data_IF_970831443054
#
_entry.id   IF_970831443054
#
_cell.length_a   1.000
_cell.length_b   1.000
_cell.length_c   1.000
_cell.angle_alpha   90.00
_cell.angle_beta   90.00
_cell.angle_gamma   90.00
#
_symmetry.space_group_name_H-M   'P 1'
#
loop_
_entity.id
_entity.type
_entity.pdbx_description
1 polymer ?
#
# COMPACT_ATOMS: atom_id res chain seq x y z
N UNK A 1 -54.05 -18.23 22.59
CA UNK A 1 -55.47 -18.10 22.13
C UNK A 1 -55.68 -16.47 22.12
N UNK A 2 -55.52 -16.21 20.79
CA UNK A 2 -55.87 -14.55 19.97
C UNK A 2 -55.71 -14.05 19.43
N UNK A 3 -56.27 -14.43 17.87
CA UNK A 3 -55.86 -14.00 16.80
C UNK A 3 -56.11 -12.80 16.59
N UNK A 4 -55.49 -11.52 16.00
CA UNK A 4 -55.92 -9.96 16.09
C UNK A 4 -55.45 -9.81 14.75
N UNK A 5 -56.52 -9.43 14.05
CA UNK A 5 -56.34 -9.12 12.50
C UNK A 5 -56.71 -7.63 12.51
N UNK A 6 -55.42 -7.15 12.19
CA UNK A 6 -55.48 -5.51 12.28
C UNK A 6 -54.30 -5.15 11.26
N UNK A 7 -54.77 -4.81 9.96
CA UNK A 7 -55.03 -3.27 9.47
C UNK A 7 -53.73 -2.33 8.50
N UNK A 8 -54.30 -2.15 7.10
CA UNK A 8 -53.45 -2.05 6.06
C UNK A 8 -52.72 -0.56 6.68
N UNK A 9 -53.58 0.22 7.15
CA UNK A 9 -53.00 1.66 7.70
C UNK A 9 -51.64 1.97 8.12
N UNK A 10 -50.93 0.88 9.29
CA UNK A 10 -50.04 0.88 10.27
C UNK A 10 -48.58 0.79 9.27
N UNK A 11 -49.11 0.33 8.07
CA UNK A 11 -47.28 0.29 7.48
C UNK A 11 -47.19 1.18 6.71
N UNK A 12 -48.06 2.42 6.62
CA UNK A 12 -47.73 3.50 5.52
C UNK A 12 -47.04 4.63 6.42
N UNK A 13 -47.41 4.48 7.96
CA UNK A 13 -46.72 5.56 8.82
C UNK A 13 -45.67 5.16 9.45
N UNK A 14 -45.21 3.61 8.71
CA UNK A 14 -44.39 3.19 9.47
C UNK A 14 -43.02 3.26 8.46
N UNK A 15 -43.31 3.25 7.10
CA UNK A 15 -42.58 3.50 5.76
C UNK A 15 -41.66 4.89 5.67
N UNK A 16 -42.94 5.79 6.02
CA UNK A 16 -42.14 7.51 5.71
C UNK A 16 -41.38 8.02 7.21
N UNK A 17 -41.79 7.16 8.11
CA UNK A 17 -41.05 7.21 9.66
C UNK A 17 -39.29 6.68 10.09
N UNK A 18 -39.45 5.18 9.16
CA UNK A 18 -38.54 4.87 9.24
C UNK A 18 -37.08 5.36 7.41
N UNK A 19 -37.92 5.95 6.52
CA UNK A 19 -37.17 6.46 6.19
C UNK A 19 -36.05 7.78 5.86
N UNK A 20 -36.73 8.76 7.23
CA UNK A 20 -36.75 9.74 7.82
C UNK A 20 -35.87 9.97 8.66
N UNK A 21 -35.94 8.74 9.40
CA UNK A 21 -34.84 8.33 10.76
C UNK A 21 -33.39 7.63 9.81
N UNK A 22 -34.06 6.88 9.04
CA UNK A 22 -33.10 6.17 8.48
C UNK A 22 -31.75 7.12 7.61
N UNK A 23 -32.57 8.42 6.96
CA UNK A 23 -31.61 9.07 6.24
C UNK A 23 -30.82 9.90 7.27
N UNK A 24 -31.37 10.19 8.32
CA UNK A 24 -30.83 10.53 9.33
C UNK A 24 -29.80 9.70 10.10
N UNK A 25 -30.36 8.19 10.04
CA UNK A 25 -28.89 7.37 10.85
C UNK A 25 -27.72 7.22 9.90
N UNK A 26 -27.74 7.43 8.39
CA UNK A 26 -26.85 7.42 7.58
C UNK A 26 -25.56 8.11 7.76
N UNK A 27 -26.53 9.47 7.94
CA UNK A 27 -26.14 11.16 7.75
C UNK A 27 -24.92 11.20 9.01
N UNK A 28 -25.59 10.56 10.51
CA UNK A 28 -25.00 10.45 11.59
C UNK A 28 -24.37 9.91 12.14
N UNK A 29 -24.27 8.27 11.77
CA UNK A 29 -23.12 7.18 12.10
C UNK A 29 -22.91 6.65 11.21
N UNK A 30 -22.63 6.80 10.33
CA UNK A 30 -21.56 6.39 9.45
C UNK A 30 -21.36 4.60 9.11
N UNK A 31 -23.04 4.23 8.99
CA UNK A 31 -23.22 2.32 8.71
C UNK A 31 -23.40 2.30 7.43
N UNK A 32 -22.72 2.47 6.48
CA UNK A 32 -22.97 1.94 4.87
C UNK A 32 -21.51 0.75 4.72
N UNK A 33 -21.46 0.13 5.75
CA UNK A 33 -20.60 -0.95 5.68
C UNK A 33 -21.05 -2.21 5.09
N UNK A 34 -22.11 -2.39 5.37
CA UNK A 34 -22.89 -3.88 5.31
C UNK A 34 -24.03 -3.80 4.51
N UNK A 35 -24.52 -3.18 3.26
CA UNK A 35 -25.76 -3.25 2.65
C UNK A 35 -25.26 -3.51 0.85
N UNK A 36 -25.07 -4.61 0.48
CA UNK A 36 -24.99 -5.23 0.02
C UNK A 36 -25.77 -4.60 -1.21
N UNK A 37 -25.42 -4.61 -2.74
CA UNK A 37 -25.88 -4.01 -3.72
C UNK A 37 -27.50 -4.58 -3.91
N UNK A 38 -27.91 -5.80 -3.28
CA UNK A 38 -29.15 -6.62 -3.64
C UNK A 38 -30.18 -6.39 -2.39
N UNK A 39 -29.90 -6.07 -1.46
CA UNK A 39 -30.45 -5.28 -0.60
C UNK A 39 -30.79 -3.66 -0.91
N UNK A 40 -30.15 -2.76 -1.84
CA UNK A 40 -30.66 -1.82 -2.27
C UNK A 40 -31.46 -1.86 -3.38
N UNK A 41 -31.20 -3.08 -4.26
CA UNK A 41 -32.07 -3.52 -5.53
C UNK A 41 -33.47 -4.08 -5.01
N UNK A 42 -33.28 -4.85 -4.19
CA UNK A 42 -34.69 -5.27 -3.67
C UNK A 42 -35.51 -4.22 -2.74
N UNK A 43 -35.00 -3.05 -1.87
CA UNK A 43 -35.68 -1.64 -1.27
C UNK A 43 -36.12 -0.78 -2.52
N UNK A 44 -35.71 -0.89 -3.13
CA UNK A 44 -35.72 0.12 -5.19
C UNK A 44 -37.52 -0.79 -5.46
N UNK A 45 -37.41 -2.05 -5.44
CA UNK A 45 -38.17 -2.53 -5.75
C UNK A 45 -39.75 -2.51 -5.16
N UNK A 46 -39.93 -1.51 -4.07
CA UNK A 46 -40.91 -1.42 -3.39
C UNK A 46 -40.94 -0.11 -3.37
N UNK A 47 -40.46 0.73 -4.20
CA UNK A 47 -40.94 2.68 -3.94
C UNK A 47 -40.98 2.37 -5.45
N UNK A 48 -42.15 3.72 -5.67
CA UNK A 48 -42.43 4.36 -6.81
C UNK A 48 -41.50 5.42 -6.86
N UNK A 49 -40.04 6.12 -5.80
CA UNK A 49 -39.69 6.85 -6.28
C UNK A 49 -38.52 6.29 -5.75
N UNK A 50 -37.05 6.31 -6.19
CA UNK A 50 -35.93 5.43 -5.51
C UNK A 50 -35.20 6.32 -5.31
N UNK A 51 -34.76 7.75 -4.87
CA UNK A 51 -34.13 8.56 -4.53
C UNK A 51 -33.58 9.81 -5.44
N UNK A 52 -32.30 10.21 -5.70
CA UNK A 52 -31.97 11.35 -6.66
C UNK A 52 -30.79 10.41 -6.68
N UNK A 53 -30.19 11.01 -8.45
CA UNK A 53 -28.80 11.10 -9.05
C UNK A 53 -27.57 11.15 -8.14
N UNK A 54 -26.92 10.11 -8.03
CA UNK A 54 -25.68 11.09 -7.41
C UNK A 54 -24.08 10.22 -7.93
N UNK A 55 -23.11 10.30 -7.44
CA UNK A 55 -21.54 9.37 -8.17
C UNK A 55 -21.83 7.98 -8.61
N UNK A 56 -23.11 7.88 -7.92
CA UNK A 56 -22.82 5.87 -7.41
C UNK A 56 -24.28 5.44 -8.79
N UNK A 57 -24.76 6.49 -8.87
CA UNK A 57 -26.28 6.17 -9.73
C UNK A 57 -26.75 6.72 -10.74
N UNK A 58 -27.58 6.63 -11.92
CA UNK A 58 -28.07 7.47 -12.60
C UNK A 58 -28.95 7.02 -13.48
N UNK A 59 -30.08 7.91 -13.84
CA UNK A 59 -31.64 7.47 -13.91
C UNK A 59 -31.48 7.99 -15.38
N UNK A 60 -32.55 6.93 -16.34
CA UNK A 60 -32.73 7.39 -17.58
C UNK A 60 -34.10 6.97 -17.68
N UNK A 61 -35.14 7.88 -18.16
CA UNK A 61 -36.54 7.55 -18.61
C UNK A 61 -36.67 6.37 -19.96
N UNK A 62 -35.74 5.91 -20.62
CA UNK A 62 -36.01 4.86 -21.60
C UNK A 62 -34.49 4.14 -22.11
N UNK A 63 -34.47 3.77 -22.55
CA UNK A 63 -33.28 2.58 -23.53
C UNK A 63 -33.02 3.36 -24.65
N UNK A 64 -33.76 4.44 -24.94
CA UNK A 64 -33.65 5.29 -26.22
C UNK A 64 -32.33 6.57 -25.57
N UNK A 65 -32.28 6.40 -24.51
CA UNK A 65 -31.07 7.15 -24.20
C UNK A 65 -30.24 6.38 -23.25
N UNK A 66 -29.45 4.94 -24.54
CA UNK A 66 -28.68 3.91 -24.14
C UNK A 66 -27.29 4.84 -23.97
N UNK A 67 -26.87 5.74 -25.25
CA UNK A 67 -25.24 6.82 -25.20
C UNK A 67 -24.88 7.00 -23.47
N UNK A 68 -25.77 7.99 -23.33
CA UNK A 68 -25.76 8.48 -21.96
C UNK A 68 -25.57 7.50 -21.15
N UNK A 69 -26.18 6.46 -20.46
CA UNK A 69 -26.02 5.80 -19.71
C UNK A 69 -24.82 5.00 -19.85
N UNK A 70 -24.04 4.66 -21.08
CA UNK A 70 -22.64 4.00 -21.15
C UNK A 70 -22.12 4.67 -20.78
N UNK A 71 -21.82 6.61 -21.15
CA UNK A 71 -21.40 7.85 -20.64
C UNK A 71 -21.42 7.57 -19.25
N UNK A 72 -22.28 7.42 -18.63
CA UNK A 72 -22.26 7.56 -17.06
C UNK A 72 -21.65 5.83 -16.47
N UNK A 73 -22.11 4.91 -16.88
CA UNK A 73 -21.06 3.85 -16.10
C UNK A 73 -19.96 4.02 -16.35
N UNK A 74 -19.38 4.60 -17.85
CA UNK A 74 -18.09 4.98 -17.76
C UNK A 74 -17.41 6.02 -16.63
N UNK A 75 -18.07 6.72 -16.52
CA UNK A 75 -17.51 7.84 -15.35
C UNK A 75 -17.38 7.16 -14.05
N UNK A 76 -18.51 6.69 -13.74
CA UNK A 76 -19.08 5.92 -12.54
C UNK A 76 -17.58 4.85 -12.08
N UNK A 77 -17.61 3.96 -13.41
CA UNK A 77 -16.59 2.92 -12.79
C UNK A 77 -15.00 3.88 -12.84
N UNK A 78 -14.93 4.57 -13.67
CA UNK A 78 -13.89 5.21 -13.74
C UNK A 78 -13.25 6.07 -12.04
N UNK A 79 -14.34 6.47 -11.39
CA UNK A 79 -14.64 6.99 -9.98
C UNK A 79 -14.54 5.94 -8.79
N UNK A 80 -15.66 5.23 -9.12
CA UNK A 80 -15.81 4.14 -7.71
C UNK A 80 -15.14 2.67 -7.84
N UNK A 81 -15.30 2.09 -9.30
CA UNK A 81 -15.50 0.87 -10.01
C UNK A 81 -16.93 0.45 -9.91
N UNK A 82 -17.73 1.05 -9.74
CA UNK A 82 -19.16 0.63 -9.50
C UNK A 82 -20.04 1.80 -9.95
N UNK A 83 -20.76 1.22 -11.23
CA UNK A 83 -21.88 2.30 -11.59
C UNK A 83 -23.37 1.02 -11.73
N UNK A 84 -24.28 1.85 -10.95
CA UNK A 84 -25.59 1.31 -11.08
C UNK A 84 -26.66 2.46 -12.05
N UNK A 85 -26.88 1.48 -13.05
CA UNK A 85 -28.35 2.55 -14.07
C UNK A 85 -29.19 2.14 -14.05
N UNK A 86 -30.58 3.19 -13.85
CA UNK A 86 -32.03 2.81 -14.12
C UNK A 86 -32.58 3.25 -15.38
N UNK A 87 -32.94 2.19 -16.08
CA UNK A 87 -34.29 2.78 -17.59
C UNK A 87 -35.40 2.69 -16.88
N UNK A 88 -36.08 3.53 -16.92
CA UNK A 88 -37.48 3.58 -16.71
C UNK A 88 -38.17 4.78 -15.25
N UNK A 89 -36.76 5.14 -15.16
CA UNK A 89 -36.72 6.66 -14.66
C UNK A 89 -36.83 7.82 -14.82
N UNK A 90 -37.06 9.05 -13.89
CA UNK A 90 -37.04 10.20 -14.58
C UNK A 90 -35.65 10.72 -13.97
N UNK A 91 -35.10 11.76 -13.90
CA UNK A 91 -33.75 12.26 -13.19
C UNK A 91 -34.47 12.59 -11.61
N UNK A 92 -35.58 12.74 -11.28
CA UNK A 92 -36.22 13.19 -10.21
C UNK A 92 -36.40 11.88 -9.12
N UNK A 93 -36.45 10.68 -9.44
CA UNK A 93 -36.68 9.08 -9.15
C UNK A 93 -37.58 8.64 -9.28
N UNK A 94 -39.13 9.28 -10.03
CA UNK A 94 -39.45 8.58 -10.27
C UNK A 94 -39.65 7.56 -11.14
N UNK A 95 -40.76 6.59 -10.97
CA UNK A 95 -41.05 5.19 -11.45
C UNK A 95 -41.70 5.59 -12.58
N UNK A 96 -41.59 5.89 -14.28
CA UNK A 96 -42.03 5.63 -14.74
C UNK A 96 -42.46 4.87 -15.66
N UNK A 97 -41.49 3.58 -15.24
CA UNK A 97 -41.73 2.32 -16.29
C UNK A 97 -41.02 2.38 -17.46
N UNK A 98 -40.66 1.16 -18.45
CA UNK A 98 -40.37 1.43 -19.72
C UNK A 98 -41.19 -0.42 -20.10
N UNK A 99 -41.51 -0.06 -21.38
CA UNK A 99 -41.32 -1.37 -22.08
C UNK A 99 -40.12 -2.39 -22.79
N UNK A 100 -40.71 -3.55 -22.06
CA UNK A 100 -39.42 -5.03 -22.09
C UNK A 100 -40.08 -5.64 -23.07
N UNK A 101 -38.93 -5.56 -23.88
CA UNK A 101 -39.39 -6.66 -25.23
C UNK A 101 -38.68 -7.10 -25.14
N UNK A 102 -38.64 -8.15 -26.42
CA UNK A 102 -37.97 -9.91 -26.17
C UNK A 102 -36.37 -9.46 -26.34
N UNK A 103 -35.96 -8.58 -26.85
CA UNK A 103 -34.22 -8.09 -27.05
C UNK A 103 -33.77 -7.18 -25.70
N UNK A 104 -34.75 -6.38 -25.25
CA UNK A 104 -34.07 -5.29 -24.26
C UNK A 104 -33.16 -5.43 -23.43
N UNK A 105 -33.03 -6.65 -22.81
CA UNK A 105 -32.27 -7.11 -21.53
C UNK A 105 -30.69 -7.45 -22.69
N UNK A 106 -31.09 -8.34 -23.78
CA UNK A 106 -29.69 -8.67 -24.74
C UNK A 106 -28.99 -7.64 -25.25
N UNK A 107 -29.78 -6.18 -25.65
CA UNK A 107 -29.50 -5.25 -26.32
C UNK A 107 -28.69 -4.07 -25.25
N UNK A 108 -29.29 -4.31 -24.17
CA UNK A 108 -28.62 -3.32 -23.01
C UNK A 108 -27.06 -4.40 -22.90
N UNK A 109 -26.65 -5.46 -22.67
CA UNK A 109 -25.90 -6.20 -22.27
C UNK A 109 -24.56 -5.94 -22.74
N UNK A 110 -25.29 -6.31 -24.47
CA UNK A 110 -24.51 -6.22 -25.73
C UNK A 110 -23.90 -4.57 -25.55
N UNK A 111 -24.76 -3.54 -25.44
CA UNK A 111 -24.61 -2.37 -25.34
C UNK A 111 -23.04 -2.11 -24.29
N UNK A 112 -23.47 -2.20 -22.95
CA UNK A 112 -22.32 -2.21 -22.10
C UNK A 112 -20.87 -3.05 -22.66
N UNK A 113 -20.94 -4.24 -22.87
CA UNK A 113 -19.99 -4.76 -23.29
C UNK A 113 -18.86 -4.10 -24.66
N UNK A 114 -19.68 -3.71 -25.57
CA UNK A 114 -19.16 -3.42 -26.67
C UNK A 114 -18.78 -1.57 -26.22
N UNK A 115 -19.32 -0.92 -25.76
CA UNK A 115 -19.27 0.25 -25.86
C UNK A 115 -17.99 0.49 -24.77
N UNK A 116 -17.86 -0.10 -23.88
CA UNK A 116 -16.67 0.49 -22.51
C UNK A 116 -15.35 -0.50 -22.81
N UNK A 117 -14.74 -0.05 -22.32
CA UNK A 117 -13.32 -0.16 -22.65
C UNK A 117 -12.06 0.17 -21.44
N UNK A 118 -11.79 -1.02 -20.90
CA UNK A 118 -12.05 -2.76 -21.10
C UNK A 118 -13.24 -2.99 -20.81
N UNK A 119 -13.65 -4.20 -21.55
CA UNK A 119 -14.81 -4.57 -21.40
C UNK A 119 -15.20 -5.15 -20.32
N UNK A 120 -16.63 -4.37 -19.62
CA UNK A 120 -16.71 -4.88 -18.05
C UNK A 120 -18.68 -5.65 -18.71
N UNK A 121 -18.89 -6.54 -17.44
CA UNK A 121 -19.56 -7.23 -17.51
C UNK A 121 -21.20 -6.65 -16.52
N UNK A 122 -22.05 -6.71 -17.30
CA UNK A 122 -23.59 -5.86 -16.58
C UNK A 122 -24.42 -6.61 -15.94
N UNK A 123 -24.85 -6.87 -14.82
CA UNK A 123 -25.57 -7.64 -14.18
C UNK A 123 -26.77 -6.98 -14.31
N UNK A 124 -28.09 -7.23 -15.26
CA UNK A 124 -29.56 -6.71 -15.24
C UNK A 124 -30.17 -7.68 -14.29
N UNK A 125 -31.24 -6.54 -14.31
CA UNK A 125 -32.75 -6.95 -13.24
C UNK A 125 -33.84 -6.31 -14.03
N UNK A 126 -35.10 -6.83 -14.28
CA UNK A 126 -35.84 -6.50 -14.04
C UNK A 126 -36.87 -6.07 -12.84
N UNK A 127 -37.27 -4.99 -12.44
CA UNK A 127 -38.21 -4.51 -11.34
C UNK A 127 -39.25 -4.25 -11.47
N UNK A 128 -40.14 -4.31 -10.77
CA UNK A 128 -41.37 -3.89 -10.53
C UNK A 128 -41.41 -3.00 -9.43
N UNK A 129 -42.53 -1.85 -9.69
CA UNK A 129 -43.34 -1.08 -8.40
C UNK A 129 -44.53 -1.52 -8.15
N UNK A 130 -45.07 -1.48 -6.76
CA UNK A 130 -46.21 -2.02 -6.17
C UNK A 130 -47.37 -1.48 -6.98
N UNK A 131 -47.09 -0.35 -8.03
CA UNK A 131 -48.35 -0.19 -9.38
C UNK A 131 -48.23 -0.95 -10.51
N UNK A 132 -47.21 -1.90 -10.30
CA UNK A 132 -47.11 -2.74 -11.42
C UNK A 132 -46.05 -1.93 -12.86
N UNK A 133 -45.70 -0.93 -12.33
CA UNK A 133 -44.49 -0.50 -13.90
C UNK A 133 -43.36 -0.79 -13.39
N UNK A 134 -42.77 -1.68 -14.40
CA UNK A 134 -41.70 -2.33 -14.78
C UNK A 134 -40.47 -1.11 -15.21
N UNK A 135 -39.35 -1.40 -14.54
CA UNK A 135 -37.90 -1.05 -14.54
C UNK A 135 -36.63 -1.41 -14.89
N UNK A 136 -35.72 -1.23 -15.16
CA UNK A 136 -34.51 -2.47 -15.53
C UNK A 136 -33.04 -1.37 -14.96
N UNK A 137 -32.72 -2.01 -13.75
CA UNK A 137 -31.77 -2.11 -12.94
C UNK A 137 -30.26 -2.84 -13.78
N UNK A 138 -29.36 -1.88 -14.31
CA UNK A 138 -27.80 -2.22 -14.74
C UNK A 138 -26.90 -1.94 -13.72
N UNK A 139 -26.26 -2.90 -13.05
CA UNK A 139 -25.29 -2.97 -12.05
C UNK A 139 -23.98 -3.40 -13.40
N UNK A 140 -22.72 -2.31 -13.05
CA UNK A 140 -21.75 -2.58 -13.16
C UNK A 140 -20.46 -2.72 -12.39
N UNK A 141 -19.47 -3.68 -12.36
CA UNK A 141 -18.64 -3.76 -11.62
C UNK A 141 -17.10 -3.67 -11.94
N UNK A 142 -15.95 -3.39 -11.74
CA UNK A 142 -14.76 -2.83 -12.47
C UNK A 142 -13.51 -2.77 -12.08
N UNK A 143 -12.03 -2.87 -12.18
CA UNK A 143 -11.63 -2.70 -11.64
C UNK A 143 -9.98 -2.35 -12.72
N UNK A 144 -10.12 -2.41 -13.70
CA UNK A 144 -8.97 -2.16 -14.32
C UNK A 144 -9.02 -0.47 -15.53
N UNK A 145 -9.17 0.24 -14.27
CA UNK A 145 -9.33 1.75 -14.96
C UNK A 145 -7.84 2.12 -15.72
N UNK A 146 -7.88 3.20 -16.48
CA UNK A 146 -8.96 4.10 -16.70
C UNK A 146 -10.05 3.28 -17.65
N UNK A 147 -11.49 3.56 -17.70
CA UNK A 147 -12.17 3.26 -18.22
C UNK A 147 -12.68 4.08 -20.01
N UNK A 148 -12.96 3.78 -20.91
CA UNK A 148 -12.93 4.88 -21.79
C UNK A 148 -15.02 4.11 -22.67
N UNK A 149 -15.46 5.15 -23.13
CA UNK A 149 -16.51 5.23 -24.14
C UNK A 149 -16.38 5.65 -24.91
N UNK A 150 -16.50 5.16 -26.47
CA UNK A 150 -16.06 5.75 -27.34
C UNK A 150 -14.74 6.64 -27.62
N UNK A 151 -13.63 6.46 -27.17
CA UNK A 151 -12.60 6.47 -27.21
C UNK A 151 -12.53 8.22 -25.88
N UNK A 152 -13.24 8.41 -25.13
CA UNK A 152 -12.97 9.21 -24.31
C UNK A 152 -13.48 8.64 -22.77
N UNK A 153 -12.54 8.76 -21.96
CA UNK A 153 -12.44 9.04 -20.44
C UNK A 153 -13.41 9.88 -19.65
N UNK A 154 -14.03 9.43 -19.27
CA UNK A 154 -14.84 10.31 -18.29
C UNK A 154 -15.13 9.62 -16.87
N UNK A 155 -14.83 10.97 -15.99
CA UNK A 155 -15.26 11.37 -14.70
C UNK A 155 -16.65 11.69 -14.33
N UNK A 156 -16.85 11.72 -12.72
CA UNK A 156 -18.04 12.15 -12.50
C UNK A 156 -17.96 12.77 -11.04
N UNK A 157 -18.82 13.75 -11.17
CA UNK A 157 -18.86 14.89 -10.12
C UNK A 157 -20.02 15.33 -9.77
N UNK A 158 -20.76 14.58 -8.62
CA UNK A 158 -21.83 14.42 -8.28
C UNK A 158 -22.81 13.38 -9.35
N UNK A 159 -23.71 14.54 -10.02
CA UNK A 159 -24.70 13.65 -11.22
C UNK A 159 -24.24 14.20 -12.47
N UNK A 160 -22.49 14.75 -13.03
CA UNK A 160 -22.21 15.47 -13.75
C UNK A 160 -21.25 14.42 -14.29
N UNK A 161 -21.69 14.09 -15.85
CA UNK A 161 -20.19 13.56 -16.46
C UNK A 161 -19.44 14.63 -16.85
N UNK A 162 -17.64 14.39 -17.02
CA UNK A 162 -16.78 15.50 -17.34
C UNK A 162 -15.77 14.35 -18.19
N UNK A 163 -15.42 15.17 -19.03
CA UNK A 163 -13.72 14.42 -19.65
C UNK A 163 -12.86 14.32 -18.51
N UNK A 164 -12.10 13.16 -18.35
CA UNK A 164 -10.77 13.59 -17.11
C UNK A 164 -9.89 14.70 -17.37
N UNK A 165 -9.31 15.19 -16.98
CA UNK A 165 -8.07 15.95 -16.59
C UNK A 165 -7.03 15.49 -17.17
N UNK A 166 -6.15 15.92 -17.71
CA UNK A 166 -4.35 14.77 -17.34
C UNK A 166 -3.94 14.51 -16.45
N UNK A 167 -4.27 15.38 -15.42
CA UNK A 167 -3.75 15.10 -13.81
C UNK A 167 -4.54 13.83 -13.56
N UNK A 168 -6.28 14.03 -13.76
CA UNK A 168 -6.78 12.80 -12.90
C UNK A 168 -6.60 11.71 -14.04
N UNK A 169 -6.23 11.63 -15.61
CA UNK A 169 -6.10 10.17 -16.43
C UNK A 169 -4.52 10.01 -16.21
N UNK A 170 -3.37 10.65 -15.34
CA UNK A 170 -2.38 9.98 -14.76
C UNK A 170 -2.36 9.49 -13.76
N UNK A 171 -3.45 10.08 -12.97
CA UNK A 171 -3.71 9.33 -11.55
C UNK A 171 -4.37 7.69 -11.84
N UNK A 172 -5.18 7.90 -12.27
CA UNK A 172 -6.33 6.65 -12.93
C UNK A 172 -4.87 5.84 -13.52
N UNK A 173 -4.25 6.45 -14.06
CA UNK A 173 -3.35 5.33 -14.93
C UNK A 173 -1.89 4.81 -14.01
N UNK A 174 -1.74 5.54 -13.01
CA UNK A 174 -0.63 5.18 -11.95
C UNK A 174 -1.07 4.52 -10.95
N UNK A 175 -2.77 4.60 -11.06
CA UNK A 175 -3.54 3.67 -9.63
C UNK A 175 -4.35 2.78 -10.52
N UNK A 176 -4.14 1.87 -11.30
CA UNK A 176 -4.52 1.29 -12.38
C UNK A 176 -3.77 0.33 -12.67
N UNK A 177 -2.44 0.17 -11.34
CA UNK A 177 -1.69 -0.57 -11.69
C UNK A 177 -1.98 -1.53 -11.54
N UNK A 178 -1.22 -2.43 -12.47
CA UNK A 178 -1.30 -4.37 -12.11
C UNK A 178 -1.27 -4.30 -11.17
N UNK A 179 -1.83 -5.20 -10.34
CA UNK A 179 -2.13 -6.06 -9.08
C UNK A 179 -0.75 -6.72 -8.64
N UNK A 180 -0.02 -6.60 -7.76
CA UNK A 180 0.91 -7.42 -7.54
C UNK A 180 0.57 -9.22 -7.33
N UNK A 181 -0.87 -9.50 -6.94
CA UNK A 181 -1.13 -10.85 -7.35
C UNK A 181 -1.63 -11.38 -8.52
N UNK A 182 -1.96 -10.33 -9.29
CA UNK A 182 -2.29 -10.45 -10.80
C UNK A 182 -1.29 -10.77 -11.80
N UNK A 183 -0.33 -9.75 -11.88
CA UNK A 183 0.82 -9.76 -12.48
C UNK A 183 1.93 -10.85 -12.35
N UNK A 184 2.10 -11.74 -13.39
CA UNK A 184 2.88 -12.64 -13.19
C UNK A 184 4.77 -12.14 -13.17
N UNK A 185 5.19 -13.12 -12.21
CA UNK A 185 6.73 -12.98 -12.29
C UNK A 185 7.18 -12.85 -13.47
N UNK A 186 8.61 -12.46 -14.33
CA UNK A 186 8.85 -12.69 -15.02
C UNK A 186 10.07 -14.08 -14.92
N UNK A 187 10.61 -14.24 -14.03
CA UNK A 187 10.95 -15.45 -13.37
C UNK A 187 10.30 -16.32 -12.39
N UNK A 188 9.72 -17.50 -13.05
CA UNK A 188 9.35 -18.89 -12.05
C UNK A 188 9.75 -19.46 -11.88
N UNK A 189 11.30 -19.68 -11.20
CA UNK A 189 12.27 -20.35 -10.40
C UNK A 189 12.56 -19.69 -9.62
N UNK A 190 11.65 -18.88 -8.73
CA UNK A 190 11.71 -18.40 -7.27
C UNK A 190 11.92 -19.52 -6.71
N UNK A 191 12.85 -19.13 -5.33
CA UNK A 191 12.69 -20.04 -4.18
C UNK A 191 12.35 -19.38 -3.04
N UNK A 192 12.16 -19.35 -1.86
CA UNK A 192 11.54 -18.27 -0.61
C UNK A 192 12.51 -19.23 0.84
N UNK A 193 13.55 -19.39 0.74
CA UNK A 193 14.57 -19.67 1.84
C UNK A 193 14.22 -18.33 3.28
N UNK A 194 14.40 -17.73 2.30
CA UNK A 194 14.44 -16.51 3.68
C UNK A 194 12.86 -16.08 4.29
N UNK A 195 12.52 -15.85 3.92
CA UNK A 195 10.60 -15.81 3.62
C UNK A 195 10.30 -17.30 4.85
N UNK A 196 10.97 -18.63 3.91
CA UNK A 196 10.56 -19.44 5.21
C UNK A 196 10.74 -19.39 6.67
N UNK A 197 12.51 -19.05 6.87
CA UNK A 197 13.12 -19.10 7.65
C UNK A 197 12.46 -17.71 8.90
N UNK A 198 12.10 -16.81 8.39
CA UNK A 198 11.23 -15.40 8.96
C UNK A 198 10.05 -16.15 9.38
N UNK A 199 8.98 -16.93 8.38
CA UNK A 199 8.29 -17.59 9.26
C UNK A 199 7.80 -18.27 10.50
N UNK A 200 9.21 -19.39 10.30
CA UNK A 200 9.06 -20.24 11.18
C UNK A 200 9.78 -19.73 12.69
N UNK A 201 10.88 -19.00 12.19
CA UNK A 201 10.86 -17.92 13.96
C UNK A 201 9.82 -17.33 14.33
N UNK A 202 8.43 -17.31 13.59
CA UNK A 202 7.37 -16.70 14.37
C UNK A 202 6.49 -17.47 14.64
N UNK A 203 6.91 -18.88 14.14
CA UNK A 203 5.61 -20.15 15.02
C UNK A 203 5.15 -20.46 13.64
N UNK A 204 5.19 -20.26 12.38
CA UNK A 204 4.70 -20.97 11.41
C UNK A 204 5.73 -22.11 11.27
N UNK A 205 4.66 -23.18 10.83
CA UNK A 205 5.49 -24.72 10.07
C UNK A 205 5.39 -24.16 9.29
N UNK A 206 6.23 -24.21 7.96
CA UNK A 206 6.16 -23.92 6.58
C UNK A 206 7.39 -24.26 5.62
N UNK A 207 7.05 -24.64 4.54
CA UNK A 207 8.08 -24.85 3.93
C UNK A 207 8.28 -24.40 2.39
N UNK A 208 9.59 -24.43 1.78
CA UNK A 208 8.96 -23.68 0.13
C UNK A 208 8.56 -24.93 -0.45
N UNK A 209 6.94 -24.97 -0.50
CA UNK A 209 5.84 -25.50 -1.11
C UNK A 209 4.75 -25.26 -2.05
N UNK A 210 3.97 -25.84 -2.70
CA UNK A 210 2.76 -25.70 -3.30
C UNK A 210 2.25 -24.54 -2.24
N UNK A 211 1.62 -25.11 -0.67
CA UNK A 211 0.89 -24.69 -0.20
C UNK A 211 1.60 -23.56 0.66
N UNK A 212 2.79 -22.74 0.87
CA UNK A 212 3.16 -21.95 1.16
C UNK A 212 2.91 -20.95 -0.44
N UNK A 213 3.11 -20.99 -1.05
CA UNK A 213 2.62 -20.61 -2.28
C UNK A 213 0.94 -20.13 -2.68
N UNK A 214 0.30 -21.13 -2.05
CA UNK A 214 -1.18 -20.32 -2.09
C UNK A 214 -1.49 -19.53 -0.90
N UNK A 215 -1.58 -19.62 -0.24
CA UNK A 215 -1.50 -19.21 1.70
C UNK A 215 -0.77 -18.12 1.40
N UNK A 216 0.39 -17.51 1.09
CA UNK A 216 0.66 -16.73 1.24
C UNK A 216 0.68 -15.67 -0.22
N UNK A 217 -0.22 -16.11 -1.37
CA UNK A 217 -0.78 -15.30 -2.64
C UNK A 217 0.38 -15.00 -3.66
N UNK A 218 1.56 -15.83 -3.56
CA UNK A 218 2.50 -16.13 -4.37
C UNK A 218 2.18 -16.43 -5.40
N UNK A 219 0.72 -17.21 -5.92
CA UNK A 219 0.19 -17.31 -7.47
C UNK A 219 -0.76 -16.63 -7.69
N UNK A 220 -0.78 -16.09 -8.93
CA UNK A 220 -1.93 -15.72 -9.86
C UNK A 220 -3.20 -16.55 -10.13
N UNK A 221 -4.26 -15.95 -11.12
CA UNK A 221 -5.25 -16.97 -10.93
C UNK A 221 -4.53 -17.85 -12.06
N UNK A 222 -3.74 -17.97 -12.87
CA UNK A 222 -3.11 -18.73 -13.59
C UNK A 222 -2.05 -19.97 -13.05
N UNK A 223 -2.18 -19.85 -11.86
CA UNK A 223 -1.09 -21.08 -11.10
C UNK A 223 0.88 -19.95 -10.95
N UNK A 224 1.06 -19.25 -11.44
CA UNK A 224 1.80 -18.80 -11.78
C UNK A 224 2.84 -17.85 -10.78
N UNK A 225 3.96 -18.26 -10.48
CA UNK A 225 4.52 -17.16 -9.24
C UNK A 225 3.90 -15.56 -9.87
N UNK A 226 3.74 -14.78 -9.02
CA UNK A 226 3.19 -13.21 -9.41
C UNK A 226 4.32 -12.23 -8.64
N UNK A 227 4.14 -11.41 -9.12
CA UNK A 227 5.03 -10.44 -8.59
C UNK A 227 5.35 -9.81 -7.33
N UNK A 228 4.04 -10.25 -6.18
CA UNK A 228 4.33 -10.40 -5.04
C UNK A 228 5.41 -11.75 -4.57
N UNK A 229 5.38 -12.77 -5.26
CA UNK A 229 6.33 -13.76 -5.23
C UNK A 229 7.89 -13.48 -5.34
N UNK A 230 8.04 -12.29 -6.75
CA UNK A 230 8.82 -11.82 -7.08
C UNK A 230 10.14 -11.14 -5.94
N UNK A 231 9.12 -10.14 -5.05
CA UNK A 231 9.42 -9.57 -4.06
C UNK A 231 9.87 -10.05 -2.63
N UNK A 232 9.16 -10.92 -2.57
CA UNK A 232 9.27 -12.34 -1.65
C UNK A 232 10.00 -13.33 -1.59
N UNK A 233 10.58 -13.64 -2.60
CA UNK A 233 11.63 -14.40 -2.96
C UNK A 233 13.19 -14.00 -2.65
N UNK A 234 14.15 -14.96 -2.68
CA UNK A 234 15.06 -15.31 -2.45
C UNK A 234 15.92 -14.46 -4.16
N UNK A 235 15.51 -13.95 -4.64
CA UNK A 235 16.12 -13.86 -6.04
C UNK A 235 14.87 -12.04 -6.21
N UNK A 236 14.74 -11.46 -5.14
CA UNK A 236 14.49 -10.25 -5.54
C UNK A 236 15.38 -8.79 -6.18
N UNK A 237 15.23 -9.01 -7.63
CA UNK A 237 16.03 -7.71 -7.70
C UNK A 237 15.59 -6.36 -7.67
N UNK A 238 15.23 -6.08 -7.09
CA UNK A 238 14.14 -4.89 -6.96
C UNK A 238 14.66 -4.20 -5.74
N UNK A 239 16.25 -3.05 -5.52
CA UNK A 239 16.68 -3.44 -4.32
C UNK A 239 16.06 -1.38 -3.85
N UNK A 240 15.91 -1.86 -2.04
CA UNK A 240 16.05 -0.65 -1.35
C UNK A 240 17.18 -0.22 -1.52
N UNK A 241 17.38 1.18 -1.36
CA UNK A 241 18.17 2.09 -1.25
C UNK A 241 18.32 2.88 -0.06
N UNK A 242 19.47 3.22 0.62
CA UNK A 242 19.71 4.40 1.40
C UNK A 242 20.39 5.35 0.89
N UNK A 243 20.39 6.88 0.97
CA UNK A 243 21.44 7.94 0.37
C UNK A 243 21.88 8.67 1.69
N UNK A 244 23.16 9.44 1.64
CA UNK A 244 23.47 10.56 2.42
C UNK A 244 23.45 11.48 1.88
N UNK A 245 23.94 12.39 2.61
CA UNK A 245 24.15 13.57 1.91
C UNK A 245 24.79 14.60 2.87
N UNK A 246 26.21 15.80 2.28
CA UNK A 246 26.68 16.58 3.25
C UNK A 246 25.40 17.70 2.89
N UNK A 247 24.77 18.26 4.34
CA UNK A 247 24.07 19.81 3.88
C UNK A 247 22.76 18.83 3.90
N UNK A 248 22.00 19.86 3.57
CA UNK A 248 20.44 19.95 3.27
C UNK A 248 19.69 19.83 2.36
N UNK A 249 20.56 19.60 0.75
CA UNK A 249 20.29 19.31 0.02
C UNK A 249 20.74 18.18 -0.50
N UNK A 250 20.53 17.52 -1.95
CA UNK A 250 21.23 16.67 -2.73
C UNK A 250 22.33 16.81 -3.58
N UNK A 251 22.58 18.09 -3.37
CA UNK A 251 24.39 18.17 -4.02
C UNK A 251 25.52 17.43 -4.03
N UNK A 252 25.64 17.23 -3.03
CA UNK A 252 26.84 16.14 -2.27
C UNK A 252 26.54 14.85 -1.16
N UNK A 253 25.87 13.91 -2.21
CA UNK A 253 25.84 12.43 -2.09
C UNK A 253 27.52 11.78 -1.23
N UNK A 254 27.25 12.28 -0.19
CA UNK A 254 28.50 11.28 1.03
C UNK A 254 28.35 9.32 0.45
N UNK A 255 27.32 8.97 0.75
CA UNK A 255 27.20 7.62 0.82
C UNK A 255 26.13 7.18 -0.14
N UNK A 256 25.82 5.81 -0.79
CA UNK A 256 24.50 4.93 -1.24
C UNK A 256 25.04 3.83 -1.00
N UNK A 257 23.62 3.32 -0.15
CA UNK A 257 23.84 1.58 -0.27
C UNK A 257 22.16 1.11 -0.78
N UNK A 258 22.52 -0.10 -1.70
CA UNK A 258 21.56 -0.57 -2.46
C UNK A 258 21.27 -2.06 -1.84
N UNK A 259 20.13 -2.25 -1.30
CA UNK A 259 19.99 -3.83 -0.03
C UNK A 259 19.07 -4.97 -1.77
N UNK A 260 19.58 -5.50 -2.52
CA UNK A 260 18.56 -6.39 -3.16
C UNK A 260 19.59 -7.57 -3.29
N UNK A 261 18.94 -8.83 -4.22
CA UNK A 261 19.49 -9.97 -4.25
C UNK A 261 19.07 -10.92 -3.17
N UNK A 262 17.86 -10.41 -2.20
CA UNK A 262 16.90 -11.04 -1.25
C UNK A 262 15.64 -11.03 -1.22
N UNK A 263 14.62 -11.90 -0.19
CA UNK A 263 14.11 -11.14 0.29
C UNK A 263 13.65 -10.10 0.73
N UNK A 264 12.30 -8.83 0.25
CA UNK A 264 11.67 -7.88 0.18
C UNK A 264 12.09 -7.69 2.12
N UNK A 265 11.56 -8.63 2.83
CA UNK A 265 11.70 -8.60 4.23
C UNK A 265 12.63 -8.45 5.26
N UNK A 266 13.91 -9.03 4.37
CA UNK A 266 15.20 -8.96 4.80
C UNK A 266 16.03 -7.79 4.44
N UNK A 267 15.67 -7.25 3.14
CA UNK A 267 16.31 -6.07 3.08
C UNK A 267 15.28 -4.96 3.65
N UNK A 268 14.32 -4.98 4.03
CA UNK A 268 13.16 -3.95 5.24
C UNK A 268 14.23 -4.13 6.62
N UNK A 269 14.26 -5.19 6.88
CA UNK A 269 15.00 -5.07 8.50
C UNK A 269 16.71 -4.62 8.15
N UNK A 270 16.89 -4.77 7.25
CA UNK A 270 18.52 -4.17 6.88
C UNK A 270 17.82 -2.88 6.81
N UNK A 271 17.71 -1.95 6.17
CA UNK A 271 17.24 -0.55 6.18
C UNK A 271 16.81 -0.04 7.55
N UNK A 272 16.05 -0.90 8.20
CA UNK A 272 15.80 -0.58 9.53
C UNK A 272 16.83 -0.19 10.34
N UNK A 273 17.43 -1.81 10.71
CA UNK A 273 19.29 -1.50 11.26
C UNK A 273 19.94 -0.66 10.83
N UNK A 274 20.17 -0.39 9.42
CA UNK A 274 21.17 0.45 9.15
C UNK A 274 21.20 2.07 9.63
N UNK A 275 19.83 1.85 9.46
CA UNK A 275 19.22 3.67 9.80
C UNK A 275 18.85 3.85 10.91
N UNK A 276 18.64 3.05 11.94
CA UNK A 276 18.74 2.85 13.47
C UNK A 276 20.03 2.81 14.03
N UNK A 277 20.89 2.46 13.87
CA UNK A 277 22.24 2.58 14.16
C UNK A 277 23.07 3.77 13.77
N UNK A 278 22.17 4.88 13.21
CA UNK A 278 22.59 6.25 12.65
C UNK A 278 22.03 7.11 13.57
N UNK A 279 20.81 6.45 14.90
CA UNK A 279 20.49 7.43 15.71
C UNK A 279 21.35 7.70 16.96
N UNK A 280 21.82 8.82 16.64
CA UNK A 280 22.84 9.45 18.05
C UNK A 280 22.05 9.73 19.14
N UNK A 281 22.44 8.99 20.46
CA UNK A 281 21.74 9.29 21.71
C UNK A 281 22.63 10.48 22.30
N UNK A 282 22.24 11.34 22.32
CA UNK A 282 22.94 12.71 22.77
C UNK A 282 22.72 13.07 24.52
N UNK A 283 23.11 12.83 24.98
CA UNK A 283 23.50 13.54 26.84
C UNK A 283 23.49 14.52 27.32
N UNK A 284 22.38 15.27 27.90
CA UNK A 284 22.42 16.73 28.59
C UNK A 284 22.45 16.07 30.09
N UNK A 285 23.77 16.18 30.44
CA UNK A 285 23.91 16.52 31.52
C UNK A 285 23.79 17.93 33.25
N UNK A 286 22.79 17.72 33.54
CA UNK A 286 21.86 18.96 34.15
C UNK A 286 21.93 18.85 35.82
N UNK A 287 22.14 19.57 36.33
CA UNK A 287 21.90 19.47 37.60
C UNK A 287 20.63 19.13 38.30
N UNK A 288 20.69 17.79 38.78
CA UNK A 288 20.18 16.45 39.28
C UNK A 288 19.22 15.64 38.38
N UNK A 289 19.42 16.29 37.19
CA UNK A 289 19.46 15.28 36.16
C UNK A 289 20.04 14.92 34.93
N UNK A 290 19.85 13.55 34.66
CA UNK A 290 20.64 12.74 32.96
C UNK A 290 19.47 13.06 31.88
N UNK A 291 19.13 13.84 30.88
CA UNK A 291 18.61 13.74 29.73
C UNK A 291 19.27 12.84 28.76
N UNK A 292 19.03 11.85 28.22
CA UNK A 292 18.97 11.08 26.77
C UNK A 292 18.24 11.66 26.02
N UNK A 293 18.60 12.38 24.77
CA UNK A 293 18.01 12.75 23.54
C UNK A 293 18.31 12.02 22.28
N UNK A 294 17.63 11.05 21.76
CA UNK A 294 17.78 10.55 20.28
C UNK A 294 17.91 12.08 19.02
N UNK A 295 18.49 11.71 18.17
CA UNK A 295 18.84 12.46 17.18
C UNK A 295 17.68 12.58 16.35
N UNK A 296 16.58 11.43 16.08
CA UNK A 296 15.29 11.44 15.60
C UNK A 296 14.19 10.08 16.70
N UNK A 297 13.00 10.44 16.01
CA UNK A 297 12.41 9.23 16.90
C UNK A 297 12.55 7.82 15.90
N UNK A 298 12.96 6.94 16.94
CA UNK A 298 13.30 5.39 15.71
C UNK A 298 12.00 4.58 15.65
N UNK A 299 10.76 4.71 16.88
CA UNK A 299 9.61 4.07 16.25
C UNK A 299 8.76 5.21 15.31
N UNK A 300 9.12 6.53 14.93
CA UNK A 300 8.42 7.07 13.73
C UNK A 300 8.90 6.79 12.24
N UNK A 301 10.24 6.62 12.14
CA UNK A 301 11.15 5.92 11.55
C UNK A 301 10.67 5.11 11.04
N UNK A 302 10.83 3.66 11.95
CA UNK A 302 10.33 2.26 11.80
C UNK A 302 9.19 2.06 10.70
N UNK A 303 8.06 3.12 11.52
CA UNK A 303 6.47 3.09 11.23
C UNK A 303 6.69 3.81 9.84
N UNK A 304 7.01 4.79 9.44
CA UNK A 304 7.06 5.44 8.17
C UNK A 304 7.56 4.35 7.03
N UNK A 305 9.31 4.18 7.09
CA UNK A 305 9.49 2.83 6.59
C UNK A 305 8.61 1.35 6.32
N UNK A 306 7.77 1.01 7.28
CA UNK A 306 7.32 0.14 6.91
C UNK A 306 6.35 0.23 6.05
N UNK A 307 5.50 1.23 6.21
CA UNK A 307 4.83 2.15 5.20
C UNK A 307 4.75 1.90 3.81
N UNK A 308 6.25 2.99 3.90
CA UNK A 308 6.28 2.83 2.52
C UNK A 308 7.10 1.61 1.75
N UNK A 309 7.15 0.35 2.29
CA UNK A 309 7.49 -0.75 1.59
C UNK A 309 5.94 -1.18 1.18
N UNK A 310 4.82 -1.31 2.75
CA UNK A 310 4.03 -1.67 1.85
C UNK A 310 2.80 -1.35 1.33
N UNK A 311 2.88 0.17 1.27
CA UNK A 311 2.15 1.05 0.33
C UNK A 311 2.58 1.24 -1.12
N UNK A 312 4.12 1.01 -1.59
CA UNK A 312 4.56 1.34 -2.60
C UNK A 312 3.88 0.56 -3.50
N UNK A 313 4.17 1.96 -4.70
CA UNK A 313 3.89 1.53 -6.26
C UNK A 313 4.81 0.04 -6.80
N UNK A 314 4.98 -0.60 -6.61
CA UNK A 314 5.97 -2.04 -7.23
C UNK A 314 6.14 -1.86 -8.25
N UNK A 315 4.74 -1.84 -8.83
CA UNK A 315 4.45 -2.51 -10.43
C UNK A 315 5.42 -1.72 -11.31
N UNK A 316 6.14 -0.69 -10.85
CA UNK A 316 6.95 0.05 -11.81
C UNK A 316 8.30 -0.22 -11.60
N UNK A 317 8.37 -1.20 -10.89
CA UNK A 317 10.02 -1.45 -10.35
C UNK A 317 10.80 -0.15 -9.78
N UNK A 318 10.34 0.30 -8.92
CA UNK A 318 10.75 1.62 -7.93
C UNK A 318 10.65 1.43 -6.95
N UNK A 319 11.22 1.01 -6.31
CA UNK A 319 11.73 0.85 -4.57
C UNK A 319 11.11 1.82 -3.48
N UNK A 320 10.60 2.03 -2.90
CA UNK A 320 11.08 3.18 -1.33
C UNK A 320 12.36 3.57 -1.22
N UNK A 321 12.90 4.59 -1.22
CA UNK A 321 14.11 4.96 -0.61
C UNK A 321 14.48 5.46 0.72
N UNK A 322 15.19 5.92 1.71
CA UNK A 322 15.64 6.45 2.62
C UNK A 322 16.99 8.03 1.95
N UNK A 323 16.78 8.59 2.49
CA UNK A 323 17.64 9.71 1.88
C UNK A 323 17.99 10.13 3.75
N UNK A 324 19.29 10.49 3.75
CA UNK A 324 19.68 11.71 4.66
C UNK A 324 20.41 12.46 4.69
N UNK A 325 20.19 13.26 5.46
CA UNK A 325 20.60 14.87 5.58
C UNK A 325 21.28 14.98 6.83
N UNK A 326 21.78 16.39 6.84
CA UNK A 326 22.30 16.85 8.52
C UNK A 326 21.57 17.13 9.23
N UNK A 327 20.08 17.48 9.13
CA UNK A 327 18.91 18.27 9.83
C UNK A 327 18.10 17.20 9.38
N UNK A 328 17.90 16.82 8.70
CA UNK A 328 16.33 15.61 8.73
C UNK A 328 16.86 14.41 7.94
N UNK A 329 15.95 13.28 7.70
CA UNK A 329 15.63 12.31 6.95
C UNK A 329 14.56 12.30 5.96
N UNK A 330 14.44 11.74 5.09
CA UNK A 330 13.05 11.86 3.93
C UNK A 330 12.94 10.14 3.94
N UNK A 331 11.93 9.51 4.32
CA UNK A 331 11.14 8.60 3.77
C UNK A 331 10.61 8.39 2.33
N UNK A 332 10.70 7.63 1.42
CA UNK A 332 10.26 8.59 -0.15
C UNK A 332 9.32 7.02 -0.33
N UNK A 333 8.34 6.91 -0.67
CA UNK A 333 7.53 5.89 -1.68
C UNK A 333 6.82 6.23 -2.76
N UNK A 334 6.55 5.46 -3.53
CA UNK A 334 5.53 5.65 -4.87
C UNK A 334 4.41 5.13 -4.68
N UNK A 335 3.95 6.31 -5.24
CA UNK A 335 1.99 6.19 -5.37
C UNK A 335 1.51 7.24 -4.54
N UNK A 336 -0.13 7.53 -4.58
CA UNK A 336 -0.57 8.35 -4.18
C UNK A 336 -1.52 7.66 -3.07
N UNK A 337 -2.13 8.74 -1.94
CA UNK A 337 -3.40 8.41 -0.92
C UNK A 337 -4.53 7.57 -1.92
N UNK A 338 -5.48 6.97 -1.68
CA UNK A 338 -6.53 6.69 -2.89
C UNK A 338 -7.36 7.04 -2.63
N UNK A 339 -8.28 7.53 -4.00
CA UNK A 339 -8.88 8.55 -4.18
C UNK A 339 -10.22 9.33 -2.94
N UNK A 340 -10.43 7.57 -2.55
CA UNK A 340 -11.62 7.66 -2.02
C UNK A 340 -11.25 7.87 -0.57
N UNK A 341 -9.80 7.70 -0.05
CA UNK A 341 -9.42 8.39 1.54
C UNK A 341 -9.30 9.63 1.37
N UNK A 342 -10.00 9.95 2.40
CA UNK A 342 -9.72 11.50 2.97
C UNK A 342 -8.39 11.90 3.55
N UNK A 343 -7.94 12.81 3.34
CA UNK A 343 -6.92 13.36 4.60
C UNK A 343 -6.85 13.18 5.18
N UNK A 344 -8.36 13.69 5.96
CA UNK A 344 -9.19 13.44 7.57
C UNK A 344 -8.66 11.97 7.85
N UNK A 345 -9.17 11.28 7.27
CA UNK A 345 -9.15 9.26 7.55
C UNK A 345 -8.01 9.19 6.94
N UNK A 346 -7.29 9.59 6.48
CA UNK A 346 -5.70 9.30 6.49
C UNK A 346 -4.98 9.01 7.61
N UNK A 347 -5.13 10.74 8.22
CA UNK A 347 -4.53 11.36 9.06
C UNK A 347 -4.66 10.47 10.69
N UNK A 348 -6.26 9.89 10.53
CA UNK A 348 -6.29 9.62 11.88
C UNK A 348 -6.77 7.94 11.84
N UNK A 349 -5.44 7.44 10.66
CA UNK A 349 -4.77 6.19 10.91
C UNK A 349 -5.88 5.29 9.82
N UNK A 350 -7.28 5.60 9.54
CA UNK A 350 -7.75 4.48 9.26
C UNK A 350 -6.84 4.36 7.56
N UNK A 351 -6.58 3.02 7.66
CA UNK A 351 -5.85 2.56 6.77
C UNK A 351 -6.43 1.53 5.65
N UNK A 352 -6.27 1.44 4.78
CA UNK A 352 -6.41 0.50 3.84
C UNK A 352 -5.23 0.39 3.17
N UNK A 353 -4.53 -0.78 2.91
CA UNK A 353 -3.56 -1.31 2.44
C UNK A 353 -3.64 -1.36 0.83
N UNK A 354 -2.74 -0.78 0.04
CA UNK A 354 -2.51 -0.33 -1.34
C UNK A 354 -2.55 -2.28 -1.80
N UNK A 355 -1.65 -2.71 -1.17
CA UNK A 355 -1.28 -4.09 -1.17
C UNK A 355 -1.69 -5.19 0.14
N UNK A 356 -2.53 -5.38 0.58
CA UNK A 356 -3.59 -6.64 1.37
C UNK A 356 -2.75 -7.54 1.49
N UNK A 357 -2.09 -7.76 0.43
CA UNK A 357 -1.65 -9.50 0.65
C UNK A 357 -0.51 -9.61 1.30
N UNK A 358 0.39 -8.27 0.35
CA UNK A 358 2.26 -8.31 1.35
C UNK A 358 1.87 -7.43 2.90
N UNK A 359 1.22 -6.48 3.36
CA UNK A 359 0.64 -6.17 4.17
C UNK A 359 0.17 -7.44 5.48
N UNK A 360 -0.40 -8.31 4.82
CA UNK A 360 -0.38 -9.76 5.69
C UNK A 360 0.71 -10.37 6.03
N UNK A 361 1.84 -10.44 4.96
CA UNK A 361 3.30 -11.63 4.92
C UNK A 361 3.82 -10.38 5.99
N UNK A 362 3.75 -8.94 6.02
CA UNK A 362 4.84 -8.31 6.86
C UNK A 362 4.01 -8.86 8.36
N UNK A 363 2.61 -8.83 8.54
CA UNK A 363 2.35 -9.17 9.80
C UNK A 363 2.61 -10.13 9.97
N UNK A 364 2.53 -11.44 9.41
CA UNK A 364 2.48 -12.68 10.17
C UNK A 364 4.32 -12.63 10.45
N UNK A 365 4.97 -12.08 9.48
CA UNK A 365 6.88 -12.15 10.08
C UNK A 365 6.93 -10.66 11.56
N UNK A 366 5.57 -10.43 12.34
CA UNK A 366 6.32 -9.72 12.73
C UNK A 366 6.79 -8.19 12.86
N UNK A 367 6.52 -7.99 11.36
CA UNK A 367 7.24 -6.94 10.62
C UNK A 367 6.53 -5.10 11.27
N UNK A 368 4.90 -5.36 11.37
CA UNK A 368 4.01 -4.72 11.76
C UNK A 368 3.02 -5.01 12.24
N UNK A 369 2.17 -3.96 13.01
CA UNK A 369 0.69 -4.64 13.75
C UNK A 369 -0.25 -4.01 12.82
N UNK A 370 -1.09 -4.89 12.22
CA UNK A 370 -2.04 -4.56 12.09
C UNK A 370 -3.21 -3.53 12.81
N UNK A 371 -2.82 -2.52 13.32
CA UNK A 371 -3.33 -1.56 14.31
C UNK A 371 -3.74 -0.05 13.86
N UNK A 372 -3.36 0.29 12.70
CA UNK A 372 -4.07 1.54 12.24
C UNK A 372 -3.28 2.76 13.02
N UNK A 373 -2.12 2.13 13.76
CA UNK A 373 -1.74 3.39 15.13
C UNK A 373 -0.06 3.81 13.97
N UNK A 374 0.13 3.72 12.50
CA UNK A 374 1.49 4.03 12.11
C UNK A 374 1.81 5.36 12.43
N UNK A 375 0.30 5.77 10.87
CA UNK A 375 0.49 7.53 10.80
C UNK A 375 0.26 8.29 12.19
N UNK A 376 -0.56 8.06 12.80
CA UNK A 376 -0.91 8.67 14.31
C UNK A 376 0.81 8.29 15.08
N UNK A 377 1.76 7.63 15.22
CA UNK A 377 2.74 7.30 15.68
C UNK A 377 3.32 9.06 15.01
N UNK A 378 3.86 8.77 13.83
CA UNK A 378 4.42 9.67 13.62
C UNK A 378 3.89 11.03 13.25
N UNK A 379 2.35 11.33 13.34
CA UNK A 379 2.27 12.67 13.36
C UNK A 379 2.29 13.12 14.83
N UNK A 380 2.19 12.12 16.07
CA UNK A 380 2.66 12.61 17.26
C UNK A 380 3.73 13.42 17.73
N UNK A 381 4.72 13.05 16.67
CA UNK A 381 6.07 12.92 16.78
C UNK A 381 6.77 14.07 16.07
N UNK A 382 6.03 14.04 14.89
CA UNK A 382 6.65 15.19 13.99
C UNK A 382 5.61 16.22 13.25
N UNK A 383 4.14 16.09 13.53
CA UNK A 383 3.49 16.67 13.52
C UNK A 383 2.95 16.23 12.14
N UNK A 384 1.82 16.64 11.29
CA UNK A 384 0.69 16.54 9.89
C UNK A 384 1.77 17.05 8.59
N UNK A 385 2.54 18.30 8.68
CA UNK A 385 3.65 18.50 7.62
C UNK A 385 4.84 17.41 7.57
N UNK A 386 5.15 16.45 8.61
CA UNK A 386 5.92 15.65 7.91
C UNK A 386 5.72 14.82 7.03
N UNK A 387 4.39 15.18 6.23
CA UNK A 387 3.80 14.16 5.31
C UNK A 387 4.08 15.35 3.97
N UNK A 388 4.42 15.10 2.65
CA UNK A 388 4.65 15.52 1.55
C UNK A 388 3.68 14.39 0.40
N UNK A 389 2.70 14.66 0.14
CA UNK A 389 1.83 14.12 -0.83
C UNK A 389 1.53 13.87 -2.09
N UNK A 390 2.72 14.73 -2.50
CA UNK A 390 2.62 15.21 -3.66
C UNK A 390 3.21 14.86 -4.99
N UNK A 391 2.71 14.89 -6.04
CA UNK A 391 3.12 14.30 -7.13
C UNK A 391 3.34 12.64 -7.46
N UNK A 392 2.80 11.91 -7.04
CA UNK A 392 2.23 10.85 -7.31
C UNK A 392 3.58 10.37 -6.24
N UNK A 393 3.65 10.73 -5.08
CA UNK A 393 4.63 10.19 -3.94
C UNK A 393 3.91 10.74 -2.88
N UNK A 394 4.55 9.37 -2.15
CA UNK A 394 4.08 10.09 -0.32
C UNK A 394 5.39 10.07 0.24
N UNK A 395 6.39 11.18 0.97
CA UNK A 395 7.23 11.55 1.47
C UNK A 395 7.22 12.21 2.96
N UNK A 396 7.70 11.06 3.55
CA UNK A 396 7.80 11.53 5.12
C UNK A 396 9.30 12.18 5.49
N UNK A 397 9.16 13.60 5.95
CA UNK A 397 10.18 13.94 6.44
C UNK A 397 10.31 14.22 8.49
N UNK A 398 11.53 13.39 8.66
CA UNK A 398 11.78 13.32 9.79
C UNK A 398 12.98 14.12 10.41
N UNK A 399 12.86 15.33 10.96
CA UNK A 399 13.59 16.42 11.44
C UNK A 399 14.53 16.06 12.74
N UNK A 400 15.66 16.15 12.29
CA UNK A 400 16.47 15.84 13.64
C UNK A 400 16.76 16.98 14.64
N UNK A 401 16.76 16.20 15.79
CA UNK A 401 16.76 17.11 16.93
C UNK A 401 17.55 17.66 17.59
N UNK A 402 18.62 17.64 16.25
CA UNK A 402 20.23 18.67 16.56
C UNK A 402 20.84 17.91 14.96
N UNK A 403 21.96 18.57 14.73
CA UNK A 403 22.73 18.27 13.64
C UNK A 403 23.32 16.96 13.82
N UNK A 404 23.46 16.35 12.84
CA UNK A 404 24.34 15.05 12.55
C UNK A 404 25.90 15.48 13.33
N UNK A 405 26.70 14.79 13.98
CA UNK A 405 27.67 15.13 14.38
C UNK A 405 28.38 14.67 12.79
N UNK A 406 29.74 15.51 12.80
CA UNK A 406 30.73 15.46 11.65
C UNK A 406 31.12 13.48 11.81
N UNK A 407 31.44 13.12 12.64
CA UNK A 407 31.54 11.08 12.33
C UNK A 407 30.50 10.56 12.04
N UNK A 408 29.23 10.72 11.89
CA UNK A 408 28.11 10.32 11.69
C UNK A 408 27.63 10.66 10.42
N UNK A 409 28.74 11.52 9.40
CA UNK A 409 28.11 11.64 8.22
C UNK A 409 28.51 10.74 7.09
N UNK A 410 29.58 9.86 7.38
CA UNK A 410 29.93 8.86 6.82
C UNK A 410 29.91 7.38 7.71
N UNK A 411 29.36 6.43 7.40
CA UNK A 411 29.66 5.17 8.01
C UNK A 411 30.72 4.55 8.20
N UNK A 412 31.53 4.76 7.64
CA UNK A 412 33.38 4.81 7.01
C UNK A 412 33.57 5.44 7.67
N UNK A 413 33.42 6.41 8.30
CA UNK A 413 33.74 7.73 9.51
C UNK A 413 33.77 7.50 11.20
N UNK A 414 32.86 7.01 11.13
CA UNK A 414 32.15 6.18 12.37
C UNK A 414 33.99 6.09 13.20
N UNK A 415 33.86 6.45 14.29
CA UNK A 415 35.08 6.02 14.98
C UNK A 415 34.48 4.20 15.57
N UNK A 416 35.83 3.17 15.23
CA UNK A 416 35.15 2.03 15.54
C UNK A 416 35.28 1.62 17.24
N UNK A 417 34.40 1.23 17.51
CA UNK A 417 34.06 0.66 18.96
C UNK A 417 34.65 -0.37 19.29
N UNK A 418 35.25 -0.23 20.41
CA UNK A 418 35.86 -1.24 21.30
C UNK A 418 35.91 -2.57 20.97
N UNK A 419 34.70 -3.47 20.55
CA UNK A 419 34.70 -4.86 19.87
C UNK A 419 35.18 -4.53 18.38
N UNK A 420 34.75 -3.76 17.55
CA UNK A 420 35.64 -3.72 16.61
C UNK A 420 36.88 -3.65 16.53
N UNK A 421 37.62 -2.65 17.49
CA UNK A 421 39.00 -2.83 17.50
C UNK A 421 39.41 -3.78 18.26
N UNK A 422 38.89 -4.40 18.88
CA UNK A 422 39.33 -6.07 19.56
C UNK A 422 39.66 -6.95 18.18
N UNK A 423 38.17 -7.11 17.50
CA UNK A 423 38.27 -7.80 15.68
C UNK A 423 39.56 -7.08 14.68
N UNK A 424 39.81 -5.88 14.73
CA UNK A 424 40.96 -5.41 14.20
C UNK A 424 42.30 -6.01 14.67
N UNK A 425 42.52 -5.54 15.64
CA UNK A 425 43.37 -6.07 16.64
C UNK A 425 43.83 -7.89 16.10
N UNK A 426 42.97 -8.68 16.56
CA UNK A 426 43.15 -10.20 16.60
C UNK A 426 43.15 -10.18 14.93
N UNK A 427 42.98 -9.40 14.17
CA UNK A 427 43.55 -9.87 12.44
C UNK A 427 44.58 -9.44 12.46
N UNK A 428 44.85 -8.06 13.32
CA UNK A 428 46.82 -7.85 12.65
C UNK A 428 47.68 -9.00 14.09
N UNK A 429 47.01 -9.35 14.72
CA UNK A 429 47.90 -10.55 15.32
C UNK A 429 47.99 -11.50 14.62
N UNK A 430 46.50 -12.44 14.16
CA UNK A 430 46.94 -13.15 13.80
C UNK A 430 46.26 -12.86 11.71
N UNK A 431 47.22 -12.41 10.74
CA UNK A 431 46.58 -12.31 9.48
C UNK A 431 46.10 -13.45 9.16
N UNK A 432 46.21 -14.50 8.88
CA UNK A 432 45.74 -15.65 8.26
C UNK A 432 44.87 -16.08 9.23
N UNK A 433 44.31 -15.99 9.93
CA UNK A 433 43.15 -16.13 10.81
C UNK A 433 42.10 -16.22 10.41
N UNK A 434 41.17 -17.90 10.24
CA UNK A 434 40.13 -17.76 10.03
C UNK A 434 38.65 -17.10 10.84
N UNK A 435 37.80 -16.76 10.35
CA UNK A 435 36.56 -15.81 11.06
C UNK A 435 36.06 -16.25 12.59
N UNK A 436 36.38 -18.17 12.89
CA UNK A 436 35.96 -18.48 14.14
C UNK A 436 37.43 -18.07 14.78
N UNK A 437 38.65 -18.48 14.07
CA UNK A 437 39.64 -17.73 15.31
C UNK A 437 40.57 -16.28 15.65
N UNK A 438 39.43 -15.38 14.58
CA UNK A 438 39.22 -14.15 14.89
C UNK A 438 37.74 -13.90 16.02
N UNK A 439 37.12 -14.85 15.81
CA UNK A 439 36.18 -14.87 16.72
C UNK A 439 36.40 -14.98 18.12
N UNK A 440 37.62 -15.80 18.42
CA UNK A 440 37.84 -16.55 19.27
C UNK A 440 39.24 -15.55 20.27
N UNK A 441 39.64 -15.02 19.30
CA UNK A 441 40.76 -14.23 19.80
C UNK A 441 40.18 -12.65 20.53
N UNK A 442 39.37 -12.34 19.68
CA UNK A 442 38.19 -10.66 19.81
C UNK A 442 37.44 -10.83 21.35
N UNK A 443 37.02 -12.60 20.99
CA UNK A 443 35.91 -12.42 22.28
C UNK A 443 34.31 -12.30 22.24
N UNK A 444 34.35 -12.04 20.78
CA UNK A 444 32.80 -11.76 20.06
C UNK A 444 32.28 -13.09 19.53
N UNK A 445 31.19 -13.17 19.16
CA UNK A 445 30.47 -14.26 17.87
C UNK A 445 31.29 -14.10 17.22
N UNK A 446 31.39 -15.60 16.33
CA UNK A 446 31.70 -15.24 15.05
C UNK A 446 30.43 -15.00 13.72
N UNK A 447 29.15 -14.43 14.16
CA UNK A 447 28.51 -13.73 13.24
C UNK A 447 29.03 -12.37 13.33
N UNK A 448 29.19 -11.60 14.65
CA UNK A 448 29.44 -10.26 14.72
C UNK A 448 31.09 -10.27 13.92
N UNK A 449 31.81 -10.94 13.98
CA UNK A 449 33.00 -11.05 13.71
C UNK A 449 32.68 -10.95 12.10
N UNK A 450 31.91 -11.62 11.31
CA UNK A 450 31.78 -11.38 10.02
C UNK A 450 30.96 -10.08 9.32
N UNK A 451 30.09 -9.69 10.58
CA UNK A 451 29.85 -8.05 10.22
C UNK A 451 30.82 -7.01 10.28
N UNK A 452 31.58 -7.21 11.57
CA UNK A 452 33.00 -6.40 11.62
C UNK A 452 33.39 -6.50 10.62
N UNK A 453 33.96 -7.50 10.33
CA UNK A 453 35.08 -8.04 8.70
C UNK A 453 34.59 -7.10 7.43
N UNK A 454 32.83 -7.09 7.34
CA UNK A 454 32.42 -6.15 6.24
C UNK A 454 32.76 -4.58 6.72
N UNK A 455 32.10 -4.08 7.26
CA UNK A 455 32.83 -2.63 8.01
C UNK A 455 34.40 -2.42 8.13
N UNK A 456 34.79 -3.09 8.47
CA UNK A 456 36.27 -2.67 8.72
C UNK A 456 37.07 -2.58 6.59
N UNK A 457 36.68 -3.58 6.12
CA UNK A 457 36.98 -3.46 4.63
C UNK A 457 36.10 -2.25 3.93
N UNK A 458 35.58 -1.58 3.80
CA UNK A 458 34.53 -0.88 3.93
C UNK A 458 35.13 0.91 4.23
N UNK A 459 35.72 0.67 5.53
CA UNK A 459 36.41 1.26 5.95
C UNK A 459 38.13 1.70 5.05
N UNK A 460 37.97 0.80 4.54
CA UNK A 460 39.91 0.46 4.25
C UNK A 460 40.46 0.01 4.96
N UNK A 461 40.42 0.00 6.01
CA UNK A 461 41.18 -0.56 7.39
C UNK A 461 41.69 -2.09 7.28
N UNK A 462 41.33 -2.73 6.60
CA UNK A 462 41.75 -4.50 6.25
C UNK A 462 41.31 -4.77 4.75
N UNK A 463 41.74 -5.85 3.80
CA UNK A 463 41.78 -5.86 2.78
C UNK A 463 42.34 -7.72 2.71
N UNK A 464 41.76 -8.20 1.75
CA UNK A 464 41.82 -9.79 1.90
C UNK A 464 42.56 -9.85 0.70
N UNK A 465 43.47 -10.24 0.75
CA UNK A 465 44.70 -11.02 -0.47
C UNK A 465 44.81 -12.48 -0.20
N UNK A 466 44.45 -12.41 -1.86
CA UNK A 466 44.23 -14.18 -2.28
C UNK A 466 42.89 -14.37 -2.51
N UNK A 467 42.78 -16.03 -1.64
CA UNK A 467 41.80 -16.48 -1.93
C UNK A 467 41.00 -17.10 -0.71
N UNK A 468 40.06 -17.73 -0.42
CA UNK A 468 39.26 -17.99 0.87
C UNK A 468 39.94 -18.69 1.36
N UNK A 469 40.72 -20.03 0.87
CA UNK A 469 41.43 -21.10 1.42
C UNK A 469 43.11 -20.24 2.23
N UNK A 470 43.41 -20.08 0.84
CA UNK A 470 44.74 -19.54 1.07
C UNK A 470 45.18 -18.06 1.64
N UNK A 471 44.17 -17.55 1.17
CA UNK A 471 44.92 -15.93 1.46
C UNK A 471 44.92 -15.22 3.19
N UNK A 472 45.44 -14.09 3.07
CA UNK A 472 45.55 -13.42 4.33
C UNK A 472 44.59 -11.82 4.78
N UNK A 473 44.80 -11.47 5.60
CA UNK A 473 44.20 -9.91 5.56
C UNK A 473 45.34 -9.18 5.97
N UNK A 474 45.24 -8.42 5.04
CA UNK A 474 46.27 -7.13 4.49
C UNK A 474 45.71 -5.96 5.65
N UNK A 475 46.15 -5.51 6.81
CA UNK A 475 46.18 -4.02 7.43
C UNK A 475 46.72 -3.17 6.50
N UNK A 476 46.57 -2.11 5.65
CA UNK A 476 47.16 -1.08 4.97
C UNK A 476 47.52 -0.11 6.36
N UNK A 477 48.48 0.38 6.25
CA UNK A 477 49.83 1.37 7.28
C UNK A 477 49.12 2.53 6.75
N UNK A 478 48.73 3.17 8.23
CA UNK A 478 48.02 4.85 7.71
C UNK A 478 49.48 5.43 7.25
N UNK A 479 49.74 6.03 6.06
CA UNK A 479 50.15 6.80 5.92
C UNK A 479 49.91 8.62 6.46
#
# INVERSE_FOLDING_TARGET
MMIDHGLPGQIRIVSSISILIWNQFVYQYGIIKYINMESITLLASIMANIGREDETQEFKESTAKMNEAMEAICAMLNNSGRALVFFGVRDDGDVIGQMIGKNTLKDISKSVRESIEPPVIAKIKVLSTSDGKEYISVETQGTARPYSVKGNILVRTGAENRKAPLSELRRMILSSGDNLLDTSSYNQELTFKELCILLRDNGFDVQDDERLRKSFGLLNSDGRLNYQAQLLSDQNDIPLSVAMFRGTDRSDMTFRKDYGGRSLLTEVNQVLDFVQAQNEVSVQVGPGSRKERELFDGNAFREAWINACVHNNWIGHIAPTVHIFDDRMEVISYGSIPYWLSLEDFFSGKSLPVNDALMRVFVQTRLTEHTGHGIPVITSAYGKEAFDLTNGTVTVTLRFRGLRSAASRHPADAPLTEREMSVLDAIRTNPYAKLNEIAYMSGVSRSYVGKVVIRLKEKGLIERVGNQRTGYWKVPEKT
#
